data_IF_270972521201
#
_entry.id   IF_270972521201
#
_cell.length_a   1.000
_cell.length_b   1.000
_cell.length_c   1.000
_cell.angle_alpha   90.00
_cell.angle_beta   90.00
_cell.angle_gamma   90.00
#
_symmetry.space_group_name_H-M   'P 1'
#
loop_
_entity.id
_entity.type
_entity.pdbx_description
1 polymer ?
#
# COMPACT_ATOMS: atom_id res chain seq x y z
N UNK A 1 -18.53 11.62 3.12
CA UNK A 1 -18.71 10.28 3.69
C UNK A 1 -17.97 9.66 2.52
N UNK A 2 -17.01 10.18 1.64
CA UNK A 2 -15.94 9.39 0.94
C UNK A 2 -14.62 9.47 1.73
N UNK A 3 -14.60 9.77 2.90
CA UNK A 3 -13.07 10.10 3.45
C UNK A 3 -13.08 8.83 4.14
N UNK A 4 -13.90 8.24 4.74
CA UNK A 4 -14.12 7.23 5.96
C UNK A 4 -13.87 6.32 4.83
N UNK A 5 -14.24 5.74 3.40
CA UNK A 5 -14.48 4.50 2.82
C UNK A 5 -12.41 4.42 2.37
N UNK A 6 -11.88 5.32 2.10
CA UNK A 6 -10.71 5.21 2.05
C UNK A 6 -9.91 4.47 3.33
N UNK A 7 -10.28 5.41 4.47
CA UNK A 7 -9.71 5.11 5.78
C UNK A 7 -10.10 3.33 5.98
N UNK A 8 -11.04 2.93 5.51
CA UNK A 8 -11.22 1.62 5.66
C UNK A 8 -10.93 0.60 4.78
N UNK A 9 -10.49 1.02 3.46
CA UNK A 9 -9.56 0.44 2.60
C UNK A 9 -8.23 0.17 2.74
N UNK A 10 -7.57 1.13 3.30
CA UNK A 10 -6.33 1.68 4.03
C UNK A 10 -6.25 0.32 5.04
N UNK A 11 -6.85 0.72 6.59
CA UNK A 11 -6.93 -0.39 7.42
C UNK A 11 -7.16 -2.01 6.92
N UNK A 12 -8.02 -2.15 5.65
CA UNK A 12 -8.05 -3.49 5.28
C UNK A 12 -6.85 -3.97 4.54
N UNK A 13 -6.57 -3.26 4.07
CA UNK A 13 -4.54 -3.52 3.34
C UNK A 13 -3.72 -3.98 4.15
N UNK A 14 -3.75 -2.83 5.40
CA UNK A 14 -2.62 -3.29 6.74
C UNK A 14 -3.02 -4.36 7.01
N UNK A 15 -4.61 -4.96 7.54
CA UNK A 15 -5.00 -6.28 8.34
C UNK A 15 -4.50 -7.46 6.88
N UNK A 16 -4.33 -7.00 5.80
CA UNK A 16 -3.82 -7.84 4.69
C UNK A 16 -2.13 -8.45 5.01
N UNK A 17 -1.70 -7.24 5.42
CA UNK A 17 -0.19 -7.21 5.65
C UNK A 17 0.17 -8.10 7.18
N UNK A 18 -0.78 -7.99 7.81
CA UNK A 18 -0.28 -8.47 9.00
C UNK A 18 -0.73 -9.89 8.97
N UNK A 19 -2.26 -10.42 8.40
CA UNK A 19 -1.90 -12.20 8.46
C UNK A 19 -0.62 -12.29 7.68
N UNK A 20 -0.13 -11.80 6.47
CA UNK A 20 0.88 -11.98 5.76
C UNK A 20 2.04 -11.94 6.56
N UNK A 21 2.37 -11.32 7.90
CA UNK A 21 3.44 -11.55 8.88
C UNK A 21 2.93 -12.73 9.30
N UNK A 22 1.73 -12.81 10.13
CA UNK A 22 1.89 -13.80 10.69
C UNK A 22 2.37 -15.18 10.30
N UNK A 23 1.62 -15.26 9.01
CA UNK A 23 1.88 -16.60 8.06
C UNK A 23 3.40 -16.27 8.45
N UNK A 24 4.41 -15.58 7.80
CA UNK A 24 5.66 -15.77 7.73
C UNK A 24 6.60 -15.74 9.14
N UNK A 25 5.92 -15.41 10.57
CA UNK A 25 6.59 -15.64 11.79
C UNK A 25 5.79 -17.08 11.71
N UNK A 26 5.18 -17.83 11.60
CA UNK A 26 4.46 -19.09 11.09
C UNK A 26 5.60 -19.90 10.63
N UNK A 27 6.14 -19.52 9.79
CA UNK A 27 7.13 -20.09 8.67
C UNK A 27 8.28 -20.03 9.74
N UNK A 28 8.96 -18.74 9.98
CA UNK A 28 10.30 -19.08 10.41
C UNK A 28 10.42 -19.83 11.68
N UNK A 29 9.45 -19.57 12.56
CA UNK A 29 9.46 -20.34 13.89
C UNK A 29 9.32 -21.96 13.53
N UNK A 30 8.53 -22.66 12.44
CA UNK A 30 8.44 -23.40 12.29
C UNK A 30 9.69 -24.36 11.72
N UNK A 31 10.71 -23.78 11.05
CA UNK A 31 11.82 -23.99 10.17
C UNK A 31 13.12 -23.90 11.26
N UNK A 32 13.11 -22.38 11.93
CA UNK A 32 13.87 -22.97 13.44
C UNK A 32 13.48 -24.43 14.24
N UNK A 33 12.60 -24.39 14.63
CA UNK A 33 12.77 -25.63 14.95
C UNK A 33 13.12 -27.13 14.17
N UNK A 34 13.02 -27.19 13.03
CA UNK A 34 13.07 -28.01 12.49
C UNK A 34 14.76 -27.99 11.62
N UNK A 35 15.06 -29.36 11.37
CA UNK A 35 16.87 -29.79 11.34
C UNK A 35 17.40 -29.21 9.75
N UNK A 36 16.36 -28.61 8.96
CA UNK A 36 16.61 -27.45 7.77
C UNK A 36 17.49 -26.41 7.95
N UNK A 37 18.47 -26.02 7.10
CA UNK A 37 19.09 -24.58 7.15
C UNK A 37 18.15 -23.85 6.54
N UNK A 38 17.12 -22.67 6.85
CA UNK A 38 16.85 -21.63 5.99
C UNK A 38 18.22 -20.82 5.73
N UNK A 39 17.93 -20.41 4.42
CA UNK A 39 18.59 -19.44 3.64
C UNK A 39 18.79 -18.31 4.71
N UNK A 40 19.88 -17.55 5.06
CA UNK A 40 19.64 -16.37 5.93
C UNK A 40 19.19 -15.32 5.30
N UNK A 41 19.06 -15.18 4.02
CA UNK A 41 18.66 -13.86 3.37
C UNK A 41 16.93 -14.11 3.09
N UNK A 42 16.54 -15.53 2.97
CA UNK A 42 15.20 -15.37 3.62
C UNK A 42 14.65 -14.99 5.17
N UNK A 43 15.72 -15.36 5.87
CA UNK A 43 15.02 -15.16 7.36
C UNK A 43 14.85 -13.57 7.48
N UNK A 44 15.90 -12.44 6.69
CA UNK A 44 16.59 -11.21 6.56
C UNK A 44 15.42 -11.10 5.94
N UNK A 45 15.09 -11.24 4.60
CA UNK A 45 13.63 -10.47 4.02
C UNK A 45 12.68 -9.99 4.41
N UNK A 46 12.11 -11.59 5.56
CA UNK A 46 11.01 -11.54 5.84
C UNK A 46 11.25 -11.40 7.17
N UNK A 47 12.01 -10.63 8.06
CA UNK A 47 12.49 -10.00 9.29
C UNK A 47 12.14 -8.56 9.28
N UNK A 48 12.73 -8.10 7.81
CA UNK A 48 12.82 -6.79 7.49
C UNK A 48 11.07 -6.21 7.02
N UNK A 49 10.08 -7.24 6.51
CA UNK A 49 8.88 -6.94 6.04
C UNK A 49 8.27 -6.65 7.23
N UNK A 50 8.16 -7.22 8.80
CA UNK A 50 7.52 -7.97 9.60
C UNK A 50 7.95 -5.99 10.07
N UNK A 51 9.18 -5.67 10.05
CA UNK A 51 9.88 -4.13 10.90
C UNK A 51 8.97 -3.05 10.20
N UNK A 52 9.31 -3.34 8.46
CA UNK A 52 8.54 -2.42 7.80
C UNK A 52 6.82 -2.57 8.11
N UNK A 53 6.14 -3.23 8.38
CA UNK A 53 4.81 -3.51 8.85
C UNK A 53 4.22 -2.66 10.27
N UNK A 54 5.34 -3.04 10.93
CA UNK A 54 4.82 -2.26 12.26
C UNK A 54 5.10 -1.11 12.02
N UNK A 55 6.48 -0.50 11.71
CA UNK A 55 6.88 0.73 11.07
C UNK A 55 5.47 1.83 10.25
N UNK A 56 4.93 0.94 9.50
CA UNK A 56 4.25 2.20 8.37
C UNK A 56 2.92 2.11 9.45
N UNK A 57 1.89 1.02 10.42
CA UNK A 57 1.30 0.74 10.94
C UNK A 57 1.19 2.16 12.13
N UNK A 58 2.49 2.31 12.60
CA UNK A 58 3.20 3.14 14.06
C UNK A 58 2.89 4.80 13.04
N UNK A 59 3.83 4.95 12.38
CA UNK A 59 3.53 5.89 11.21
C UNK A 59 2.07 6.44 10.24
N UNK A 60 1.54 5.93 10.23
CA UNK A 60 0.30 5.91 10.00
C UNK A 60 -0.89 6.58 10.81
N UNK A 61 -0.36 5.97 11.82
CA UNK A 61 -1.37 6.50 13.41
C UNK A 61 -0.56 7.89 13.85
N UNK A 62 0.57 7.70 13.51
CA UNK A 62 1.33 9.58 14.33
C UNK A 62 0.96 10.17 13.11
N UNK A 63 0.37 9.99 11.86
CA UNK A 63 0.73 10.66 10.43
C UNK A 63 -1.25 11.41 10.66
N UNK A 64 -1.81 10.31 10.97
CA UNK A 64 -3.02 11.04 11.01
C UNK A 64 -3.59 12.48 12.40
N UNK A 65 -2.72 11.74 13.47
CA UNK A 65 -2.40 12.71 14.54
C UNK A 65 -1.59 14.34 14.57
N UNK A 66 -0.71 13.89 13.71
CA UNK A 66 0.32 14.91 13.86
C UNK A 66 0.14 16.16 12.15
N UNK A 67 -0.38 15.21 11.04
CA UNK A 67 -0.57 15.73 9.96
C UNK A 67 0.83 16.43 8.98
N UNK A 68 2.16 15.71 9.41
CA UNK A 68 3.20 16.55 8.61
C UNK A 68 3.51 15.75 7.92
N UNK A 69 3.80 16.11 6.69
CA UNK A 69 4.17 15.59 5.59
C UNK A 69 5.41 14.76 5.36
N UNK A 70 6.91 14.84 6.14
CA UNK A 70 7.09 13.68 6.65
C UNK A 70 6.86 12.40 6.96
N UNK A 71 6.00 12.40 7.81
CA UNK A 71 5.40 10.59 7.76
C UNK A 71 4.39 10.14 7.03
N UNK A 72 4.03 10.83 6.31
CA UNK A 72 3.69 10.56 5.16
C UNK A 72 4.74 10.01 3.87
N UNK A 73 5.46 10.65 3.47
CA UNK A 73 7.07 10.16 2.77
C UNK A 73 7.21 8.67 3.51
N UNK A 74 7.56 8.70 4.61
CA UNK A 74 8.04 7.71 5.58
C UNK A 74 6.69 6.32 5.71
N UNK A 75 5.39 6.94 5.18
CA UNK A 75 4.56 5.72 5.11
C UNK A 75 4.98 5.16 2.92
N UNK A 76 5.26 6.44 2.45
CA UNK A 76 5.30 6.03 1.15
C UNK A 76 6.85 4.61 0.89
N UNK A 77 7.74 5.58 1.37
CA UNK A 77 8.40 3.99 1.66
C UNK A 77 8.71 3.54 2.35
N UNK A 78 7.94 2.97 3.62
CA UNK A 78 7.45 1.98 4.05
C UNK A 78 6.94 0.78 3.35
N UNK A 79 6.18 1.46 2.28
CA UNK A 79 4.96 0.46 1.53
C UNK A 79 6.18 0.13 0.09
N UNK A 80 6.84 0.99 -0.10
CA UNK A 80 7.78 0.84 -1.30
C UNK A 80 8.72 -0.86 -0.84
N UNK A 81 9.37 -0.05 0.35
CA UNK A 81 10.10 -1.26 0.83
C UNK A 81 9.75 -2.67 1.25
N UNK A 82 8.02 -2.55 1.57
CA UNK A 82 7.67 -3.94 1.98
C UNK A 82 7.31 -4.64 0.50
N UNK A 83 6.94 -3.84 -0.86
CA UNK A 83 6.82 -4.47 -1.94
C UNK A 83 7.88 -5.25 -2.22
N UNK A 84 9.28 -4.22 -2.31
CA UNK A 84 10.29 -4.97 -2.63
C UNK A 84 11.00 -6.07 -2.05
N UNK A 85 10.53 -6.07 -0.64
CA UNK A 85 10.51 -7.74 0.35
C UNK A 85 10.12 -8.53 -0.50
N UNK A 86 8.61 -8.47 -0.80
CA UNK A 86 7.92 -9.79 -1.29
C UNK A 86 8.55 -9.86 -2.55
N UNK A 87 8.63 -9.17 -3.57
CA UNK A 87 9.17 -9.48 -4.84
C UNK A 87 11.15 -10.20 -4.89
N UNK A 88 11.57 -9.72 -4.01
CA UNK A 88 12.72 -10.30 -3.44
C UNK A 88 12.40 -12.04 -2.94
N UNK A 89 11.94 -11.70 -2.04
CA UNK A 89 11.84 -13.45 -1.59
C UNK A 89 10.63 -14.12 -2.20
N UNK A 90 9.78 -13.91 -3.51
CA UNK A 90 9.04 -14.49 -4.22
C UNK A 90 9.89 -15.26 -5.57
N UNK A 91 10.39 -14.14 -5.59
CA UNK A 91 11.90 -14.25 -6.58
C UNK A 91 13.09 -15.40 -6.42
N UNK A 92 13.53 -14.86 -4.85
CA UNK A 92 13.85 -15.80 -4.52
C UNK A 92 13.90 -17.77 -4.03
N UNK A 93 12.47 -17.61 -3.96
CA UNK A 93 11.78 -19.56 -4.11
C UNK A 93 11.82 -19.39 -5.41
N UNK A 94 11.69 -18.72 -6.40
CA UNK A 94 11.55 -19.54 -7.86
C UNK A 94 13.08 -19.55 -8.04
N UNK A 95 14.20 -19.33 -7.59
CA UNK A 95 15.69 -19.04 -8.51
C UNK A 95 15.89 -19.86 -7.54
N UNK A 96 16.00 -21.04 -6.38
CA UNK A 96 16.37 -21.99 -5.76
C UNK A 96 15.96 -23.04 -6.40
N UNK A 97 16.23 -23.56 -6.76
CA UNK A 97 16.16 -24.83 -7.55
C UNK A 97 16.24 -26.18 -6.64
N UNK A 98 15.96 -25.93 -5.48
CA UNK A 98 15.59 -27.46 -4.63
C UNK A 98 15.19 -28.44 -5.40
N UNK A 99 15.77 -29.54 -6.08
CA UNK A 99 14.39 -30.83 -6.13
C UNK A 99 13.81 -31.45 -5.12
N UNK A 100 13.29 -31.03 -4.49
CA UNK A 100 12.40 -31.95 -3.23
C UNK A 100 12.09 -32.92 -3.76
N UNK A 101 12.36 -34.04 -3.72
CA UNK A 101 11.65 -35.51 -3.92
C UNK A 101 10.85 -36.11 -3.54
N UNK A 102 9.80 -35.12 -2.26
CA UNK A 102 9.06 -35.67 -0.82
C UNK A 102 7.89 -34.84 -1.45
N UNK A 103 6.53 -35.40 -1.46
CA UNK A 103 5.59 -34.53 -0.99
C UNK A 103 5.32 -34.17 0.58
N UNK A 104 6.20 -32.75 0.70
CA UNK A 104 5.68 -32.61 2.42
C UNK A 104 4.77 -32.16 2.96
N UNK A 105 4.18 -31.69 3.75
CA UNK A 105 2.95 -31.24 3.85
C UNK A 105 3.44 -29.86 4.89
N UNK A 106 2.37 -28.77 4.43
CA UNK A 106 2.08 -27.45 4.57
C UNK A 106 2.60 -27.44 6.46
N UNK A 107 1.78 -28.07 7.09
CA UNK A 107 1.87 -28.30 8.68
C UNK A 107 2.84 -28.74 9.35
N UNK A 108 3.58 -29.66 8.24
CA UNK A 108 4.90 -30.37 9.04
C UNK A 108 6.33 -29.38 8.88
N UNK A 109 6.06 -29.35 7.47
CA UNK A 109 7.48 -28.09 6.87
C UNK A 109 6.88 -27.39 5.99
N UNK A 110 6.78 -25.70 6.44
CA UNK A 110 5.69 -24.75 5.51
C UNK A 110 7.08 -24.33 4.69
N UNK A 111 8.68 -24.28 4.97
CA UNK A 111 9.05 -23.59 4.32
C UNK A 111 9.56 -24.58 2.86
N UNK A 112 10.10 -25.83 3.23
CA UNK A 112 10.27 -27.23 2.25
C UNK A 112 8.60 -27.14 1.04
N UNK A 113 7.35 -26.81 1.60
CA UNK A 113 6.15 -27.03 0.95
C UNK A 113 6.31 -25.98 -0.15
N UNK A 114 6.51 -24.38 0.67
CA UNK A 114 6.64 -23.04 -0.37
C UNK A 114 7.85 -23.42 -1.62
N UNK A 115 9.29 -23.98 -1.27
CA UNK A 115 10.10 -24.15 -2.24
C UNK A 115 9.22 -25.00 -3.43
N UNK A 116 8.95 -26.13 -2.83
CA UNK A 116 7.97 -26.97 -3.74
C UNK A 116 6.89 -26.43 -4.78
N UNK A 117 6.49 -25.78 -4.06
CA UNK A 117 4.86 -24.86 -4.68
C UNK A 117 5.30 -23.46 -5.02
N UNK A 118 6.78 -23.65 -6.03
CA UNK A 118 7.31 -22.02 -6.27
C UNK A 118 6.17 -21.02 -7.08
N UNK A 119 4.97 -22.02 -8.06
CA UNK A 119 3.87 -21.11 -8.34
C UNK A 119 2.93 -20.48 -7.23
N UNK A 120 2.98 -20.85 -6.49
CA UNK A 120 1.99 -20.24 -5.31
C UNK A 120 2.93 -18.92 -4.45
N UNK A 121 4.21 -19.22 -4.24
CA UNK A 121 4.43 -17.62 -3.88
C UNK A 121 4.76 -16.61 -4.96
N UNK A 122 5.18 -17.13 -6.37
CA UNK A 122 4.59 -16.12 -7.21
C UNK A 122 3.50 -15.24 -7.33
N UNK A 123 2.48 -16.49 -7.33
CA UNK A 123 0.87 -15.63 -7.43
C UNK A 123 0.48 -15.11 -6.31
N UNK A 124 1.12 -15.40 -5.32
CA UNK A 124 0.80 -14.66 -3.90
C UNK A 124 1.99 -12.83 -4.18
N UNK A 125 2.77 -12.61 -4.78
CA UNK A 125 3.31 -11.92 -5.18
C UNK A 125 2.67 -10.91 -6.25
N UNK A 126 2.26 -11.36 -7.23
CA UNK A 126 1.78 -10.54 -8.28
C UNK A 126 -0.28 -10.14 -7.74
N UNK A 127 -0.83 -11.05 -6.65
CA UNK A 127 -1.39 -11.06 -6.04
C UNK A 127 -1.65 -9.30 -4.78
N UNK A 128 -0.19 -9.52 -4.15
CA UNK A 128 -0.24 -7.87 -3.76
C UNK A 128 0.55 -6.99 -3.98
N UNK A 129 0.61 -6.85 -5.52
CA UNK A 129 1.08 -5.94 -5.85
C UNK A 129 -0.17 -4.57 -6.58
N UNK A 130 -1.29 -5.22 -7.06
CA UNK A 130 -2.37 -4.17 -6.53
C UNK A 130 -2.85 -3.40 -4.99
N UNK A 131 -2.45 -4.54 -3.65
CA UNK A 131 -2.85 -3.79 -2.91
C UNK A 131 -1.55 -2.72 -2.24
N UNK A 132 -0.62 -3.11 -2.76
CA UNK A 132 0.41 -1.92 -2.48
C UNK A 132 0.30 -0.71 -3.21
N UNK A 133 -0.46 -1.30 -4.42
CA UNK A 133 -0.73 0.36 -5.32
C UNK A 133 -2.24 0.68 -4.83
N UNK A 134 -3.05 0.45 -4.53
CA UNK A 134 -3.98 0.83 -3.43
C UNK A 134 -3.69 1.70 -2.41
N UNK A 135 -2.71 0.84 -1.41
CA UNK A 135 -2.20 1.53 0.08
C UNK A 135 -1.33 2.88 -0.69
N UNK A 136 -0.77 2.75 -1.32
CA UNK A 136 -0.06 4.28 -2.27
C UNK A 136 -0.95 5.77 -2.24
N UNK A 137 -2.00 4.79 -3.58
CA UNK A 137 -3.31 5.36 -3.81
C UNK A 137 -3.81 6.56 -2.42
N UNK A 138 -4.10 5.62 -1.88
CA UNK A 138 -4.48 5.47 -0.02
C UNK A 138 -3.77 7.19 0.15
N UNK A 139 -2.56 6.75 0.23
CA UNK A 139 -1.86 7.84 0.99
C UNK A 139 -1.31 8.52 0.05
N UNK A 140 -1.23 8.69 -0.99
CA UNK A 140 -1.69 9.71 -1.41
C UNK A 140 -2.41 11.02 -1.69
N UNK A 141 -3.68 10.13 -1.50
CA UNK A 141 -5.21 10.88 -1.40
C UNK A 141 -5.16 11.79 -0.11
N UNK A 142 -4.67 11.05 0.73
CA UNK A 142 -4.10 11.77 1.53
C UNK A 142 -3.52 12.72 2.24
N UNK A 143 -2.34 12.59 1.35
CA UNK A 143 -1.31 13.83 1.66
C UNK A 143 -1.89 15.42 0.55
N UNK A 144 -2.30 14.78 -0.88
CA UNK A 144 -3.31 15.90 -1.43
C UNK A 144 -4.19 16.34 -0.69
N UNK A 145 -4.16 16.77 0.34
CA UNK A 145 -5.38 16.77 1.09
C UNK A 145 -5.86 18.14 0.28
N UNK A 146 -7.44 18.47 -0.02
CA UNK A 146 -7.90 19.22 -0.93
C UNK A 146 -7.35 19.41 -1.95
N UNK A 147 -8.00 19.30 -2.75
CA UNK A 147 -8.23 20.53 -4.11
C UNK A 147 -8.59 21.84 -3.55
N UNK A 148 -8.03 23.05 -2.65
CA UNK A 148 -8.04 23.52 -2.20
C UNK A 148 -8.83 24.17 -3.12
N UNK A 149 -10.85 24.11 -2.67
CA UNK A 149 -12.00 25.19 -3.56
C UNK A 149 -11.20 25.90 -2.89
N UNK A 150 -10.32 26.76 -3.71
CA UNK A 150 -10.48 28.28 -3.51
C UNK A 150 -11.45 29.21 -2.91
N UNK A 151 -11.04 29.84 -1.80
CA UNK A 151 -12.20 30.53 -1.58
C UNK A 151 -12.99 31.01 -1.87
N UNK A 152 -13.84 30.40 -2.56
CA UNK A 152 -15.14 31.57 -2.90
C UNK A 152 -15.21 32.50 -1.78
N UNK A 153 -14.85 33.48 -1.86
CA UNK A 153 -15.03 33.84 -0.63
C UNK A 153 -16.57 34.40 -0.60
N UNK A 154 -17.16 33.82 0.37
CA UNK A 154 -18.89 34.02 -0.01
C UNK A 154 -19.18 35.92 -0.05
N UNK A 155 -19.44 36.10 -1.04
CA UNK A 155 -19.75 37.19 -1.59
C UNK A 155 -20.62 38.27 -0.58
N UNK A 156 -20.10 38.72 -0.04
CA UNK A 156 -20.48 39.87 1.43
C UNK A 156 -20.76 41.03 0.62
N UNK A 157 -21.51 41.06 -0.23
CA UNK A 157 -22.49 42.30 -0.29
C UNK A 157 -21.64 43.61 -1.08
N UNK A 158 -20.46 43.45 -1.53
CA UNK A 158 -19.55 45.19 -1.70
C UNK A 158 -18.56 45.11 -2.31
N UNK A 159 -17.72 44.10 -2.53
CA UNK A 159 -16.19 44.25 -3.46
C UNK A 159 -16.07 43.07 -4.90
N UNK A 160 -16.59 44.25 -5.90
CA UNK A 160 -16.01 43.18 -7.37
C UNK A 160 -14.70 42.93 -7.40
N UNK A 161 -14.57 41.96 -6.53
CA UNK A 161 -12.94 41.14 -7.30
C UNK A 161 -13.24 40.98 -8.67
N UNK A 162 -12.39 41.67 -9.65
CA UNK A 162 -12.87 41.33 -11.24
C UNK A 162 -11.86 40.14 -11.52
N UNK A 163 -12.55 39.01 -11.31
CA UNK A 163 -11.38 37.77 -12.02
C UNK A 163 -10.35 38.26 -13.03
N UNK A 164 -9.19 38.08 -12.74
CA UNK A 164 -8.63 38.22 -14.25
C UNK A 164 -8.59 37.01 -15.46
N UNK A 165 -9.26 37.68 -16.34
CA UNK A 165 -8.98 36.86 -17.85
C UNK A 165 -7.80 35.50 -17.62
N UNK A 166 -8.72 34.64 -17.37
CA UNK A 166 -7.97 32.98 -17.60
C UNK A 166 -8.88 33.16 -18.93
N UNK A 167 -7.60 32.51 -19.90
CA UNK A 167 -8.20 32.07 -21.28
C UNK A 167 -9.31 31.00 -21.53
N UNK A 168 -9.85 29.92 -19.96
CA UNK A 168 -10.69 29.12 -20.37
C UNK A 168 -11.90 29.66 -20.15
N UNK A 169 -12.29 31.11 -20.50
CA UNK A 169 -13.30 31.85 -20.09
C UNK A 169 -14.71 31.47 -21.42
N UNK A 170 -14.21 30.94 -22.70
CA UNK A 170 -15.24 30.52 -23.81
C UNK A 170 -16.21 29.31 -23.34
N UNK A 171 -15.63 28.08 -22.27
CA UNK A 171 -16.88 27.08 -22.05
C UNK A 171 -17.91 27.62 -21.47
N UNK A 172 -18.12 28.40 -20.69
CA UNK A 172 -18.75 29.07 -20.04
C UNK A 172 -20.05 30.24 -20.67
N UNK A 173 -19.20 30.76 -21.33
CA UNK A 173 -20.45 31.81 -22.39
C UNK A 173 -21.18 31.27 -23.64
N UNK A 174 -21.13 30.01 -23.65
CA UNK A 174 -21.93 29.32 -24.72
C UNK A 174 -23.11 28.53 -23.46
N UNK A 175 -23.14 28.58 -22.46
CA UNK A 175 -24.31 27.98 -21.31
C UNK A 175 -25.37 29.52 -21.14
N UNK A 176 -24.86 30.42 -20.80
CA UNK A 176 -25.63 31.39 -20.56
C UNK A 176 -26.35 31.67 -21.58
N UNK A 177 -26.15 31.06 -23.14
CA UNK A 177 -27.33 31.76 -23.71
C UNK A 177 -28.51 30.42 -24.18
N UNK A 178 -28.14 29.32 -23.39
CA UNK A 178 -28.83 27.95 -23.42
C UNK A 178 -30.10 28.61 -22.42
N UNK A 179 -29.87 29.34 -21.36
CA UNK A 179 -30.68 29.31 -20.45
C UNK A 179 -31.43 30.89 -20.46
N UNK A 180 -31.14 31.56 -21.28
CA UNK A 180 -32.17 32.49 -21.30
C UNK A 180 -33.12 32.58 -22.56
N UNK A 181 -32.68 31.84 -23.30
CA UNK A 181 -33.88 31.26 -24.33
C UNK A 181 -34.93 30.06 -23.88
N UNK A 182 -35.28 30.00 -23.02
CA UNK A 182 -36.79 29.38 -22.37
C UNK A 182 -37.89 30.64 -21.57
#
# INVERSE_FOLDING_TARGET
MYGKIYTILFGLCCLVNLIICGLLIFIITKTINGNQKLDWALILSFSIFIILTILLTITFILWRKFRKEVLLILCITFTIGQCLCIIVTGVAFYVNETHTSKYVSFVKNPYTWLEFHRFVSLLIVILLIPIYICQLFVINRHGGREYISMPTTEISGKDLIVRKDTPYNNSQKNFKNLLIKK
#
